data_IF_903124980982
#
_entry.id   IF_903124980982
#
_cell.length_a   1.000
_cell.length_b   1.000
_cell.length_c   1.000
_cell.angle_alpha   90.00
_cell.angle_beta   90.00
_cell.angle_gamma   90.00
#
_symmetry.space_group_name_H-M   'P 1'
#
loop_
_entity.id
_entity.type
_entity.pdbx_description
1 polymer ?
#
# COMPACT_ATOMS: atom_id res chain seq x y z
N UNK A 1 -30.89 41.55 -0.91
CA UNK A 1 -29.67 40.29 -0.34
C UNK A 1 -30.08 38.58 -0.58
N UNK A 2 -31.57 38.25 -0.38
CA UNK A 2 -31.64 37.05 -0.98
C UNK A 2 -30.97 36.07 -2.18
N UNK A 3 -31.02 36.75 -3.58
CA UNK A 3 -30.80 36.12 -4.53
C UNK A 3 -29.45 35.38 -4.52
N UNK A 4 -28.49 36.04 -3.60
CA UNK A 4 -26.98 35.54 -3.29
C UNK A 4 -27.20 33.93 -2.44
N UNK A 5 -27.94 34.01 -1.42
CA UNK A 5 -28.34 32.90 -0.66
C UNK A 5 -28.49 31.49 -1.43
N UNK A 6 -29.47 31.52 -2.06
CA UNK A 6 -30.24 30.55 -2.86
C UNK A 6 -29.04 30.14 -4.13
N UNK A 7 -28.29 31.01 -4.79
CA UNK A 7 -27.35 30.61 -5.46
C UNK A 7 -25.99 29.87 -4.89
N UNK A 8 -25.92 30.21 -3.87
CA UNK A 8 -25.16 29.64 -2.92
C UNK A 8 -25.18 28.02 -2.28
N UNK A 9 -26.42 28.32 -2.20
CA UNK A 9 -27.22 26.80 -1.48
C UNK A 9 -27.02 26.12 -3.07
N UNK A 10 -27.89 26.31 -4.35
CA UNK A 10 -27.75 25.33 -5.63
C UNK A 10 -25.96 25.02 -5.62
N UNK A 11 -24.77 25.94 -6.04
CA UNK A 11 -23.79 25.47 -5.83
C UNK A 11 -22.77 24.48 -4.85
N UNK A 12 -23.39 24.32 -3.53
CA UNK A 12 -22.79 23.59 -2.75
C UNK A 12 -23.78 22.16 -3.04
N UNK A 13 -24.87 21.98 -3.34
CA UNK A 13 -25.65 21.07 -3.97
C UNK A 13 -25.07 19.91 -4.89
N UNK A 14 -24.83 21.05 -5.75
CA UNK A 14 -24.23 20.76 -7.48
C UNK A 14 -22.96 19.76 -6.81
N UNK A 15 -22.05 20.53 -6.09
CA UNK A 15 -20.61 20.04 -5.98
C UNK A 15 -20.72 18.98 -5.06
N UNK A 16 -21.45 18.87 -3.94
CA UNK A 16 -21.27 16.80 -3.09
C UNK A 16 -21.78 16.63 -4.05
N UNK A 17 -23.16 16.41 -4.85
CA UNK A 17 -23.77 15.59 -5.70
C UNK A 17 -22.01 14.52 -6.95
N UNK A 18 -21.78 15.71 -7.23
CA UNK A 18 -20.55 15.37 -8.34
C UNK A 18 -19.43 14.91 -7.44
N UNK A 19 -19.11 15.04 -6.07
CA UNK A 19 -18.64 14.78 -5.30
C UNK A 19 -18.20 13.03 -5.02
N UNK A 20 -19.93 12.82 -4.61
CA UNK A 20 -20.55 11.36 -4.53
C UNK A 20 -20.19 10.58 -5.93
N UNK A 21 -20.80 11.36 -6.63
CA UNK A 21 -20.71 10.83 -8.07
C UNK A 21 -19.18 10.34 -8.74
N UNK A 22 -18.19 11.09 -8.70
CA UNK A 22 -17.00 10.82 -8.79
C UNK A 22 -16.29 9.90 -7.59
N UNK A 23 -16.67 10.08 -6.41
CA UNK A 23 -16.24 8.70 -5.46
C UNK A 23 -16.59 7.42 -5.84
N UNK A 24 -17.96 7.26 -5.72
CA UNK A 24 -18.54 5.85 -6.80
C UNK A 24 -18.15 5.70 -7.57
N UNK A 25 -17.75 6.06 -9.01
CA UNK A 25 -17.24 5.77 -10.07
C UNK A 25 -16.12 5.46 -9.89
N UNK A 26 -14.74 6.34 -9.58
CA UNK A 26 -13.69 5.98 -9.10
C UNK A 26 -13.49 4.55 -8.09
N UNK A 27 -14.19 4.08 -7.12
CA UNK A 27 -14.18 3.01 -6.21
C UNK A 27 -14.81 1.98 -7.28
N UNK A 28 -15.74 1.95 -8.20
CA UNK A 28 -16.26 1.10 -9.26
C UNK A 28 -14.82 0.41 -10.04
N UNK A 29 -14.60 1.71 -10.84
CA UNK A 29 -13.59 1.19 -11.21
C UNK A 29 -12.59 0.34 -11.11
N UNK A 30 -12.29 0.70 -9.77
CA UNK A 30 -11.30 -0.20 -8.62
C UNK A 30 -11.59 -1.38 -8.84
N UNK A 31 -13.06 -1.67 -8.58
CA UNK A 31 -13.31 -2.80 -7.88
C UNK A 31 -13.94 -3.76 -8.96
N UNK A 32 -14.33 -3.36 -10.77
CA UNK A 32 -14.52 -4.01 -11.56
C UNK A 32 -12.89 -4.22 -11.95
N UNK A 33 -12.18 -3.33 -11.61
CA UNK A 33 -10.18 -3.83 -12.49
C UNK A 33 -10.26 -4.99 -11.83
N UNK A 34 -10.47 -5.25 -10.39
CA UNK A 34 -9.67 -6.20 -9.76
C UNK A 34 -10.89 -7.16 -9.92
N UNK A 35 -12.25 -7.30 -10.54
CA UNK A 35 -12.77 -8.43 -10.18
C UNK A 35 -12.47 -8.83 -11.66
N UNK A 36 -12.77 -7.86 -12.62
CA UNK A 36 -12.60 -8.66 -14.18
C UNK A 36 -10.88 -9.54 -14.65
N UNK A 37 -10.24 -8.96 -13.57
CA UNK A 37 -8.48 -9.93 -13.51
C UNK A 37 -8.53 -10.99 -12.43
N UNK A 38 -9.94 -11.35 -11.65
CA UNK A 38 -9.94 -12.48 -10.64
C UNK A 38 -10.03 -13.53 -11.68
N UNK A 39 -8.72 -14.45 -11.66
CA UNK A 39 -8.88 -15.43 -12.80
C UNK A 39 -7.21 -16.06 -12.68
N UNK A 40 -7.37 -17.08 -12.59
CA UNK A 40 -5.98 -18.36 -12.57
C UNK A 40 -4.99 -17.64 -13.66
N UNK A 41 -5.24 -17.66 -14.85
CA UNK A 41 -4.89 -17.01 -16.33
C UNK A 41 -3.71 -15.38 -15.53
N UNK A 42 -4.43 -14.52 -14.48
CA UNK A 42 -3.33 -13.34 -14.27
C UNK A 42 -2.52 -13.36 -13.22
N UNK A 43 -2.40 -15.05 -12.73
CA UNK A 43 -1.74 -15.04 -11.82
C UNK A 43 -0.26 -15.14 -12.20
N UNK A 44 1.18 -14.40 -12.01
CA UNK A 44 2.40 -14.97 -12.84
C UNK A 44 3.08 -15.70 -12.41
N UNK A 45 3.75 -16.74 -13.21
CA UNK A 45 4.52 -17.65 -12.82
C UNK A 45 5.75 -17.80 -11.20
N UNK A 46 6.36 -16.63 -11.48
CA UNK A 46 7.10 -16.16 -10.78
C UNK A 46 6.56 -16.14 -9.18
N UNK A 47 5.01 -16.47 -9.02
CA UNK A 47 4.72 -16.15 -7.60
C UNK A 47 4.43 -17.08 -7.01
N UNK A 48 4.42 -18.22 -7.93
CA UNK A 48 4.66 -19.74 -7.79
C UNK A 48 5.69 -20.05 -6.45
N UNK A 49 6.75 -19.49 -6.76
CA UNK A 49 8.11 -19.56 -6.04
C UNK A 49 8.11 -19.11 -4.41
N UNK A 50 6.70 -18.31 -4.35
CA UNK A 50 7.08 -17.41 -2.63
C UNK A 50 5.70 -18.91 -2.37
N UNK A 51 4.46 -19.24 -2.79
CA UNK A 51 4.05 -20.41 -2.43
C UNK A 51 4.88 -21.55 -1.97
N UNK A 52 5.96 -21.75 -2.74
CA UNK A 52 6.94 -23.12 -2.83
C UNK A 52 7.79 -23.02 -1.01
N UNK A 53 7.61 -21.73 -1.41
CA UNK A 53 9.26 -21.28 -0.28
C UNK A 53 7.81 -21.90 1.41
N UNK A 54 6.80 -21.05 1.07
CA UNK A 54 5.42 -21.26 2.15
C UNK A 54 5.65 -22.59 2.49
N UNK A 55 5.42 -23.82 1.41
CA UNK A 55 4.85 -25.14 1.34
C UNK A 55 6.49 -25.78 1.88
N UNK A 56 7.70 -25.52 1.56
CA UNK A 56 9.11 -25.98 1.93
C UNK A 56 9.20 -25.37 3.94
N UNK A 57 8.64 -24.30 4.55
CA UNK A 57 8.52 -23.78 5.73
C UNK A 57 7.98 -24.27 6.05
N UNK A 58 6.32 -24.77 5.71
CA UNK A 58 5.67 -25.47 6.66
C UNK A 58 5.69 -26.82 6.95
N UNK A 59 6.40 -27.52 5.72
CA UNK A 59 6.49 -29.16 5.96
C UNK A 59 8.16 -29.39 6.39
N UNK A 60 8.98 -28.66 6.14
CA UNK A 60 10.61 -28.79 6.69
C UNK A 60 11.08 -28.09 7.77
N UNK A 61 10.31 -26.61 8.20
CA UNK A 61 11.06 -26.09 8.47
C UNK A 61 12.33 -25.28 8.46
N UNK A 62 11.95 -24.91 6.42
CA UNK A 62 13.57 -24.70 6.14
C UNK A 62 13.48 -23.52 4.97
N UNK A 63 13.40 -22.45 5.11
CA UNK A 63 13.42 -21.43 3.75
C UNK A 63 14.75 -22.31 2.82
N UNK A 64 13.82 -23.18 1.55
CA UNK A 64 14.52 -23.95 0.77
C UNK A 64 13.98 -23.39 -0.93
N UNK A 65 14.38 -23.71 -1.83
CA UNK A 65 14.09 -23.86 -2.95
C UNK A 65 13.89 -25.14 -3.38
N UNK A 66 14.47 -26.62 -2.60
CA UNK A 66 14.24 -27.66 -2.95
C UNK A 66 13.97 -28.56 -1.68
N UNK A 67 12.73 -29.32 -1.90
CA UNK A 67 12.16 -30.17 -0.46
C UNK A 67 13.36 -30.51 0.05
N UNK A 68 13.26 -30.73 1.14
CA UNK A 68 13.90 -30.63 2.35
C UNK A 68 15.63 -30.87 2.66
N UNK A 69 16.27 -29.62 1.01
CA UNK A 69 17.35 -29.57 1.16
C UNK A 69 17.88 -28.23 1.82
N UNK A 70 19.20 -28.05 2.18
CA UNK A 70 19.63 -27.01 2.75
C UNK A 70 19.30 -25.69 2.34
N UNK A 71 18.50 -24.52 3.21
CA UNK A 71 18.31 -22.98 2.68
C UNK A 71 18.79 -22.17 1.88
N UNK A 72 18.16 -22.25 1.08
CA UNK A 72 18.34 -21.38 -0.09
C UNK A 72 17.78 -19.84 -0.53
N UNK A 73 18.75 -18.85 -0.95
CA UNK A 73 18.17 -17.65 -0.83
C UNK A 73 17.73 -17.78 -2.40
N UNK A 74 16.25 -17.55 -2.63
CA UNK A 74 15.85 -16.85 -4.06
C UNK A 74 14.40 -16.13 -4.18
N UNK A 75 14.42 -15.32 -3.16
CA UNK A 75 13.23 -14.70 -3.21
C UNK A 75 13.36 -13.10 -3.50
N UNK A 76 12.84 -12.70 -3.81
CA UNK A 76 12.85 -10.75 -4.18
C UNK A 76 12.73 -10.03 -2.78
N UNK A 77 11.66 -11.08 -2.16
CA UNK A 77 10.76 -10.06 -1.14
C UNK A 77 10.62 -11.61 0.18
N UNK A 78 11.34 -11.65 0.92
CA UNK A 78 11.57 -12.83 2.38
C UNK A 78 10.14 -12.23 3.04
N UNK A 79 9.76 -11.21 3.32
CA UNK A 79 9.02 -10.52 4.38
C UNK A 79 7.74 -10.87 3.65
N UNK A 80 7.68 -10.84 2.41
CA UNK A 80 6.17 -11.24 1.63
C UNK A 80 6.11 -12.74 2.48
N UNK A 81 6.58 -13.46 2.44
CA UNK A 81 6.18 -14.77 3.22
C UNK A 81 5.61 -14.86 4.54
N UNK A 82 5.36 -13.48 4.87
CA UNK A 82 4.64 -13.29 6.63
C UNK A 82 3.10 -13.24 6.29
N UNK A 83 2.90 -12.69 4.49
CA UNK A 83 1.78 -12.66 4.52
C UNK A 83 1.09 -14.37 3.60
N UNK A 84 1.86 -14.88 2.70
CA UNK A 84 1.57 -15.80 1.89
C UNK A 84 1.49 -17.26 2.90
N UNK A 85 2.53 -17.23 4.07
CA UNK A 85 2.57 -18.80 4.46
C UNK A 85 1.29 -18.72 5.66
N UNK A 86 0.41 -17.78 6.15
CA UNK A 86 -0.84 -17.62 6.92
C UNK A 86 -1.85 -18.08 6.09
N UNK A 87 -2.03 -17.35 4.94
CA UNK A 87 -2.88 -17.56 3.65
C UNK A 87 -2.90 -19.47 3.39
N UNK A 88 -1.93 -19.61 2.79
CA UNK A 88 -0.91 -20.77 2.44
C UNK A 88 -1.72 -21.68 3.19
N UNK A 89 -1.94 -21.78 4.51
CA UNK A 89 -1.61 -22.74 5.68
C UNK A 89 -3.29 -22.69 5.55
N UNK A 90 -4.36 -21.48 5.92
CA UNK A 90 -6.00 -22.16 5.19
C UNK A 90 -6.25 -22.60 4.09
N UNK A 91 -5.67 -22.08 3.07
CA UNK A 91 -5.83 -22.38 1.73
C UNK A 91 -5.13 -23.71 1.29
N UNK A 92 -4.75 -24.29 1.95
CA UNK A 92 -3.67 -25.52 1.49
C UNK A 92 -3.62 -25.97 0.20
N UNK A 93 -4.64 -26.63 -0.01
CA UNK A 93 -5.32 -27.19 -1.40
C UNK A 93 -4.99 -26.37 -3.01
N UNK A 94 -4.82 -24.95 -2.55
CA UNK A 94 -4.97 -24.37 -3.87
C UNK A 94 -3.60 -22.71 -3.62
N UNK A 95 -2.52 -23.54 -4.63
CA UNK A 95 -1.52 -22.58 -4.74
C UNK A 95 -1.58 -21.25 -5.15
N UNK A 96 -2.51 -21.64 -6.82
CA UNK A 96 -3.15 -20.31 -7.52
C UNK A 96 -3.75 -19.25 -6.48
N UNK A 97 -5.01 -19.76 -6.03
CA UNK A 97 -5.94 -19.24 -4.68
C UNK A 97 -4.57 -18.36 -4.06
N UNK A 98 -3.81 -19.22 -3.56
CA UNK A 98 -3.23 -18.44 -2.42
C UNK A 98 -2.38 -17.90 -2.76
N UNK A 99 -1.63 -17.26 -4.02
CA UNK A 99 -0.75 -16.14 -4.25
C UNK A 99 -1.60 -15.30 -4.69
N UNK A 100 -2.55 -15.10 -5.74
CA UNK A 100 -3.92 -14.29 -5.36
C UNK A 100 -4.70 -13.48 -4.42
N UNK A 101 -4.49 -14.15 -3.32
CA UNK A 101 -5.73 -13.81 -2.32
C UNK A 101 -4.22 -12.90 -1.74
N UNK A 102 -3.31 -13.29 -1.47
CA UNK A 102 -1.71 -12.61 -0.82
C UNK A 102 -1.32 -11.18 -1.44
N UNK A 103 -1.49 -11.36 -3.04
CA UNK A 103 -1.40 -10.38 -3.91
C UNK A 103 -2.82 -8.83 -3.06
N UNK A 104 -3.40 -9.45 -3.26
CA UNK A 104 -5.03 -8.71 -3.63
C UNK A 104 -5.03 -7.90 -2.19
N UNK A 105 -4.82 -9.00 -0.67
CA UNK A 105 -4.35 -8.77 0.60
C UNK A 105 -3.86 -7.05 1.08
N UNK A 106 -2.51 -7.22 0.21
CA UNK A 106 -1.89 -6.52 0.14
C UNK A 106 -2.07 -5.08 -0.42
N UNK A 107 -2.88 -5.41 -1.63
CA UNK A 107 -3.69 -4.30 -2.55
C UNK A 107 -4.71 -3.24 -1.70
N UNK A 108 -6.09 -3.99 -1.16
CA UNK A 108 -6.83 -3.36 -0.38
C UNK A 108 -5.96 -2.82 1.28
N UNK A 109 -4.91 -3.40 1.93
CA UNK A 109 -4.35 -3.00 2.52
C UNK A 109 -3.30 -1.19 2.06
N UNK A 110 -2.81 -1.20 0.85
CA UNK A 110 -2.10 -0.19 0.07
C UNK A 110 -3.29 1.14 -0.18
N UNK A 111 -4.60 0.44 -0.56
CA UNK A 111 -5.43 1.49 -0.59
C UNK A 111 -5.87 2.30 0.98
N UNK A 112 -6.47 1.14 1.93
CA UNK A 112 -6.43 1.74 2.94
C UNK A 112 -5.48 2.71 3.65
N UNK A 113 -4.29 2.24 3.53
CA UNK A 113 -3.16 3.15 4.06
C UNK A 113 -2.98 4.61 3.23
N UNK A 114 -3.54 4.21 1.99
CA UNK A 114 -3.20 5.53 1.65
C UNK A 114 -4.34 6.94 1.96
N UNK A 115 -5.45 5.79 2.43
CA UNK A 115 -6.91 6.71 2.67
C UNK A 115 -6.10 7.17 3.98
N UNK A 116 -6.06 6.62 4.59
CA UNK A 116 -5.99 6.60 6.32
C UNK A 116 -4.22 8.01 6.30
N UNK A 117 -3.34 8.18 5.43
CA UNK A 117 -2.38 8.85 5.60
C UNK A 117 -3.19 10.39 5.07
N UNK A 118 -4.34 10.49 4.00
CA UNK A 118 -4.70 11.69 3.46
C UNK A 118 -5.91 12.07 5.14
N UNK A 119 -6.23 11.47 5.74
CA UNK A 119 -7.20 11.75 6.74
C UNK A 119 -6.36 12.08 7.94
N UNK A 120 -5.17 11.16 8.55
CA UNK A 120 -5.22 11.18 9.60
C UNK A 120 -3.79 12.17 9.46
N UNK A 121 -3.00 12.28 8.44
CA UNK A 121 -1.48 12.48 8.51
C UNK A 121 -1.54 14.30 7.75
N UNK A 122 -2.40 14.28 6.85
CA UNK A 122 -2.47 15.23 6.53
C UNK A 122 -3.22 16.93 7.14
N UNK A 123 -1.96 17.83 7.56
CA UNK A 123 -2.95 19.08 8.07
C UNK A 123 -3.34 19.88 7.18
N UNK A 124 -4.85 19.87 6.58
CA UNK A 124 -5.82 20.60 6.35
C UNK A 124 -7.05 20.41 6.49
N UNK A 125 -7.94 21.62 5.73
CA UNK A 125 -8.91 21.46 5.99
C UNK A 125 -10.21 20.71 5.95
N UNK A 126 -11.19 20.16 6.20
CA UNK A 126 -11.90 18.76 5.41
C UNK A 126 -12.35 18.28 4.34
N UNK A 127 -12.32 19.69 3.84
CA UNK A 127 -12.65 19.83 2.29
C UNK A 127 -11.68 19.73 1.50
N UNK A 128 -10.51 19.57 1.66
CA UNK A 128 -8.95 19.83 1.39
C UNK A 128 -9.04 18.29 1.20
N UNK A 129 -9.08 17.91 2.41
CA UNK A 129 -8.48 15.97 2.61
C UNK A 129 -9.74 15.58 1.57
N UNK A 130 -10.85 15.83 1.41
CA UNK A 130 -12.06 14.99 0.95
C UNK A 130 -11.07 14.89 -0.76
N UNK A 131 -10.77 16.39 -0.98
CA UNK A 131 -10.19 16.06 -2.50
C UNK A 131 -8.91 15.80 -2.60
N UNK A 132 -8.10 15.35 -1.43
CA UNK A 132 -7.46 14.90 -1.65
C UNK A 132 -7.47 13.41 -1.98
N UNK A 133 -8.45 12.24 -1.41
CA UNK A 133 -8.79 11.24 -1.01
C UNK A 133 -9.71 11.44 -2.56
N UNK A 134 -10.39 12.11 -3.07
CA UNK A 134 -10.34 12.43 -4.38
C UNK A 134 -9.74 12.00 -5.33
N UNK A 135 -8.63 12.82 -5.14
CA UNK A 135 -7.79 12.53 -6.75
C UNK A 135 -6.63 11.42 -6.51
N UNK A 136 -6.64 10.85 -5.07
CA UNK A 136 -5.76 9.68 -4.57
C UNK A 136 -6.54 8.81 -5.68
N UNK A 137 -8.36 8.71 -5.73
CA UNK A 137 -8.49 7.65 -5.93
C UNK A 137 -8.99 7.82 -7.39
N UNK A 138 -8.62 8.84 -7.98
CA UNK A 138 -9.12 9.18 -9.85
C UNK A 138 -7.49 8.36 -10.05
N UNK A 139 -6.31 9.02 -9.48
CA UNK A 139 -5.36 8.62 -9.69
C UNK A 139 -4.75 7.07 -9.62
N UNK A 140 -5.53 6.49 -8.60
CA UNK A 140 -5.74 5.24 -8.75
C UNK A 140 -6.40 4.54 -9.69
N UNK A 141 -7.84 4.83 -10.44
CA UNK A 141 -8.76 4.22 -11.62
C UNK A 141 -8.23 4.89 -12.70
N UNK A 142 -7.17 5.71 -12.73
CA UNK A 142 -6.71 5.78 -13.90
C UNK A 142 -5.57 5.13 -14.57
N UNK A 143 -4.56 4.36 -12.69
CA UNK A 143 -3.91 3.57 -12.98
C UNK A 143 -4.32 2.06 -12.96
N UNK A 144 -5.78 1.84 -13.28
CA UNK A 144 -6.54 0.67 -13.18
C UNK A 144 -6.28 -0.40 -13.45
N UNK A 145 -5.40 -0.13 -15.27
CA UNK A 145 -4.97 -1.55 -15.64
C UNK A 145 -3.84 -1.75 -15.12
N UNK A 146 -2.99 -1.44 -14.63
CA UNK A 146 -1.93 -1.74 -14.19
C UNK A 146 -2.04 -2.16 -12.75
N UNK A 147 -2.87 -1.54 -12.21
CA UNK A 147 -2.94 -1.90 -10.15
C UNK A 147 -3.53 -3.23 -10.47
N UNK A 148 -4.92 -3.30 -11.07
CA UNK A 148 -5.27 -4.44 -11.05
C UNK A 148 -4.46 -5.79 -11.51
N UNK A 149 -3.98 -5.53 -12.46
CA UNK A 149 -2.76 -6.70 -12.82
C UNK A 149 -2.07 -7.26 -11.49
N UNK A 150 -1.28 -6.04 -10.91
CA UNK A 150 -0.54 -6.76 -9.24
C UNK A 150 -1.48 -7.04 -8.57
N UNK A 151 -3.06 -6.36 -8.48
CA UNK A 151 -4.10 -7.12 -7.48
C UNK A 151 -4.27 -8.68 -7.59
N UNK A 152 -4.10 -9.50 -8.53
CA UNK A 152 -4.63 -10.52 -9.17
C UNK A 152 -2.97 -11.28 -9.10
N UNK A 153 -2.09 -10.76 -9.44
CA UNK A 153 -0.85 -11.38 -9.79
C UNK A 153 0.10 -12.58 -8.96
N UNK A 154 -0.78 -12.36 -7.66
CA UNK A 154 0.05 -13.27 -6.84
C UNK A 154 1.67 -12.77 -6.83
N UNK A 155 2.48 -11.49 -7.02
CA UNK A 155 3.47 -11.13 -6.83
C UNK A 155 3.25 -9.79 -5.27
N UNK A 156 4.74 -9.65 -5.12
CA UNK A 156 5.15 -9.07 -3.64
C UNK A 156 4.78 -7.53 -4.52
N UNK A 157 4.26 -7.30 -5.17
CA UNK A 157 4.29 -5.86 -5.81
C UNK A 157 3.49 -4.82 -4.52
N UNK A 158 1.99 -5.20 -4.46
CA UNK A 158 1.39 -4.34 -3.52
C UNK A 158 1.60 -4.83 -2.00
N UNK A 159 2.38 -5.59 -1.79
CA UNK A 159 2.86 -5.52 -0.81
C UNK A 159 4.07 -4.60 -0.61
N UNK A 160 4.81 -4.51 -1.76
CA UNK A 160 5.71 -2.85 -1.19
C UNK A 160 5.15 -1.83 -1.36
N UNK A 161 4.37 -1.86 -2.06
CA UNK A 161 3.25 -0.85 -2.26
C UNK A 161 2.67 -0.32 -1.11
N UNK A 162 2.04 -1.14 0.01
CA UNK A 162 1.37 -0.96 1.12
C UNK A 162 2.32 -0.71 2.51
N UNK A 163 3.54 -1.68 2.20
CA UNK A 163 4.60 -0.88 3.04
C UNK A 163 5.52 0.65 2.85
N UNK A 164 5.51 0.45 1.60
CA UNK A 164 6.33 2.16 1.26
C UNK A 164 5.28 2.67 1.47
N UNK A 165 3.54 3.12 1.82
CA UNK A 165 2.85 3.78 2.11
C UNK A 165 2.50 3.81 4.10
N UNK A 166 3.11 2.75 4.84
CA UNK A 166 3.19 2.60 6.21
C UNK A 166 4.61 3.16 6.70
N UNK A 167 5.79 3.08 5.72
CA UNK A 167 6.49 4.02 5.97
C UNK A 167 6.61 4.97 5.86
N UNK A 168 6.00 5.57 4.89
CA UNK A 168 5.51 7.35 4.88
C UNK A 168 4.75 7.77 6.30
N UNK A 169 3.83 7.27 6.79
CA UNK A 169 2.56 7.25 7.72
C UNK A 169 3.78 7.48 8.72
N UNK A 170 4.63 6.27 9.06
CA UNK A 170 5.66 6.46 10.29
C UNK A 170 6.83 7.64 10.15
N UNK A 171 6.91 8.26 9.07
CA UNK A 171 7.87 9.18 8.58
C UNK A 171 6.85 10.44 9.13
N UNK A 172 6.13 10.58 8.97
CA UNK A 172 5.31 11.69 9.01
C UNK A 172 4.86 11.81 10.86
N UNK A 173 4.91 10.68 11.51
CA UNK A 173 4.51 10.26 12.51
C UNK A 173 6.01 10.75 13.21
N UNK A 174 6.93 10.79 13.11
CA UNK A 174 8.05 11.26 13.57
C UNK A 174 8.22 12.34 13.09
N UNK A 175 8.09 13.28 12.08
CA UNK A 175 8.51 14.88 11.76
C UNK A 175 7.44 15.45 12.39
N UNK A 176 6.41 15.19 13.49
CA UNK A 176 5.25 15.50 13.85
C UNK A 176 5.79 15.50 15.63
N UNK A 177 6.12 14.58 15.86
CA UNK A 177 6.48 14.24 17.10
C UNK A 177 8.17 14.22 18.06
N UNK A 178 8.97 14.14 16.86
CA UNK A 178 10.51 13.94 17.34
C UNK A 178 10.68 12.93 18.04
N UNK A 179 10.23 12.34 18.69
CA UNK A 179 9.83 11.01 19.74
C UNK A 179 11.16 10.00 19.52
N UNK A 180 12.05 9.92 20.45
CA UNK A 180 12.95 8.76 19.79
C UNK A 180 12.37 7.24 19.55
N UNK A 181 11.02 6.66 20.00
CA UNK A 181 10.58 5.84 20.07
C UNK A 181 9.72 5.98 18.50
N UNK A 182 9.43 7.14 17.89
CA UNK A 182 9.32 6.98 16.30
C UNK A 182 9.93 7.29 15.68
N UNK A 183 11.41 7.40 15.84
CA UNK A 183 12.50 7.48 14.97
C UNK A 183 12.79 5.88 15.19
N UNK A 184 13.41 5.16 16.26
CA UNK A 184 13.43 3.89 16.11
C UNK A 184 12.68 2.91 15.34
N UNK A 185 11.39 3.22 15.85
CA UNK A 185 10.72 2.78 14.53
C UNK A 185 10.77 2.69 13.22
N UNK A 186 10.96 4.11 13.13
CA UNK A 186 11.23 4.76 11.38
C UNK A 186 12.59 3.73 11.16
N UNK A 187 13.55 3.79 11.81
CA UNK A 187 15.04 3.13 11.04
C UNK A 187 14.79 1.51 11.58
N UNK A 188 13.98 0.84 12.19
CA UNK A 188 13.62 -0.51 11.98
C UNK A 188 13.18 -0.91 11.17
N UNK A 189 11.69 0.04 10.42
CA UNK A 189 10.57 -0.38 9.42
C UNK A 189 11.62 0.07 8.31
N UNK A 190 12.47 1.26 8.32
CA UNK A 190 13.56 0.99 6.90
C UNK A 190 14.43 0.30 6.94
N UNK A 191 14.75 -0.33 8.28
CA UNK A 191 16.00 -0.81 7.59
C UNK A 191 15.45 -2.42 6.90
N UNK A 192 14.11 -2.53 7.36
CA UNK A 192 13.21 -4.25 6.85
C UNK A 192 12.78 -3.79 5.17
N UNK A 193 13.24 -2.69 4.89
CA UNK A 193 13.09 -2.21 3.28
C UNK A 193 13.61 -3.20 2.86
N UNK A 194 15.24 -3.76 2.63
CA UNK A 194 15.94 -4.57 1.66
C UNK A 194 14.99 -5.76 1.87
N UNK A 195 14.46 -6.20 3.30
CA UNK A 195 13.91 -7.57 3.00
C UNK A 195 12.71 -7.73 2.48
N UNK A 196 12.06 -6.82 2.39
CA UNK A 196 10.52 -6.56 1.64
C UNK A 196 10.84 -6.61 0.16
N UNK A 197 12.14 -5.03 -0.20
CA UNK A 197 12.46 -5.10 -1.94
C UNK A 197 13.81 -4.35 -1.93
N UNK A 198 14.98 -5.14 -2.35
CA UNK A 198 15.95 -4.13 -2.61
C UNK A 198 16.18 -2.66 -3.28
N UNK A 199 15.56 -2.97 -4.17
CA UNK A 199 15.04 -1.96 -4.58
C UNK A 199 13.94 -0.49 -4.03
N UNK A 200 13.45 -1.01 -3.30
CA UNK A 200 12.85 0.26 -2.22
C UNK A 200 13.39 0.62 -1.13
N UNK A 201 14.48 0.06 -1.10
CA UNK A 201 15.41 0.70 0.13
C UNK A 201 16.21 2.01 -0.08
N UNK A 202 16.02 2.30 -1.47
CA UNK A 202 16.37 3.79 -1.59
C UNK A 202 15.04 5.17 -0.99
N UNK A 203 14.16 4.37 -0.58
CA UNK A 203 13.04 5.24 0.26
C UNK A 203 13.74 5.34 1.81
N UNK A 204 14.18 4.64 1.93
CA UNK A 204 14.57 4.60 3.75
C UNK A 204 15.79 5.09 3.73
N UNK A 205 16.43 5.75 2.68
CA UNK A 205 17.33 6.76 2.70
C UNK A 205 17.09 8.22 2.20
N UNK A 206 16.15 8.18 1.13
CA UNK A 206 15.79 9.48 0.81
C UNK A 206 14.68 10.06 2.08
N UNK A 207 13.89 9.42 2.23
CA UNK A 207 12.59 9.99 3.62
C UNK A 207 13.45 10.29 4.30
N UNK A 208 14.22 9.82 5.73
CA UNK A 208 14.87 10.83 6.53
C UNK A 208 15.63 12.04 6.07
N UNK A 209 16.28 11.61 4.77
CA UNK A 209 17.37 12.68 4.40
C UNK A 209 16.20 13.95 4.05
N UNK A 210 15.35 13.81 3.49
CA UNK A 210 14.24 14.99 3.06
C UNK A 210 13.85 15.76 4.64
N UNK A 211 13.35 14.85 5.56
CA UNK A 211 12.97 15.18 6.37
C UNK A 211 13.82 16.21 7.25
N UNK A 212 15.20 15.70 7.48
CA UNK A 212 16.75 16.31 7.85
C UNK A 212 17.01 18.14 7.10
N UNK A 213 16.55 17.65 5.15
CA UNK A 213 16.87 18.64 4.62
C UNK A 213 15.85 20.09 5.23
N UNK A 214 14.97 19.40 4.82
CA UNK A 214 13.43 20.14 4.90
C UNK A 214 13.02 20.94 6.86
N UNK A 215 13.28 19.78 7.50
CA UNK A 215 12.84 20.35 9.13
C UNK A 215 14.02 21.25 9.28
N UNK A 216 14.95 21.95 8.49
CA UNK A 216 15.84 22.90 9.03
C UNK A 216 15.09 24.18 9.16
N UNK A 217 14.00 24.31 7.70
CA UNK A 217 13.63 25.54 7.35
C UNK A 217 12.32 25.57 7.92
N UNK A 218 11.79 24.79 9.23
CA UNK A 218 10.30 24.57 9.63
C UNK A 218 10.88 25.19 11.28
N UNK A 219 11.94 25.02 11.36
CA UNK A 219 12.64 25.94 12.73
C UNK A 219 12.71 27.14 12.83
N UNK A 220 13.01 27.46 11.36
CA UNK A 220 13.46 29.08 11.17
C UNK A 220 12.18 29.98 10.51
N UNK A 221 10.89 29.57 10.49
CA UNK A 221 9.69 30.02 10.58
C UNK A 221 8.81 30.22 12.04
N UNK A 222 9.75 30.19 12.99
CA UNK A 222 9.06 31.20 14.46
C UNK A 222 9.46 32.17 15.32
N UNK A 223 9.85 32.81 14.32
CA UNK A 223 10.45 34.81 14.06
C UNK A 223 8.95 35.59 14.08
#
# INVERSE_FOLDING_TARGET
>A
MEKNTETSLIKTTVVNRCFWIILIVSSLVLIFGVLSRFSIFNIWDDAFMFVRYADNLMKYGKLSWNPGMEPSYGLTSILYLIVITPIRILISNNPALTAMLSSMLCGFLFIGLSILLVFKYIKATPTIKYSLVLLTLISLALANEHLSAHFCSGMDTTFAMSYITLYLIIAIAFERSSSLKTGITLGIIGGLAFSVRPDIMLFSYIVPFSIILFAREALTWQG
#
